data_IF_906578119094
#
_entry.id   IF_906578119094
#
_cell.length_a   1.000
_cell.length_b   1.000
_cell.length_c   1.000
_cell.angle_alpha   90.00
_cell.angle_beta   90.00
_cell.angle_gamma   90.00
#
_symmetry.space_group_name_H-M   'P 1'
#
loop_
_entity.id
_entity.type
_entity.pdbx_description
1 polymer ?
#
# COMPACT_ATOMS: atom_id res chain seq x y z
N UNK A 1 25.60 1.98 5.49
CA UNK A 1 24.16 2.76 6.12
C UNK A 1 23.90 3.75 5.62
N UNK A 2 23.30 4.15 4.12
CA UNK A 2 22.21 4.90 3.78
C UNK A 2 20.56 4.63 4.34
N UNK A 3 20.84 5.23 5.79
CA UNK A 3 18.90 5.33 6.23
C UNK A 3 18.10 5.91 4.83
N UNK A 4 17.51 5.61 4.03
CA UNK A 4 16.62 6.01 3.19
C UNK A 4 15.73 6.85 3.99
N UNK A 5 15.24 7.87 3.44
CA UNK A 5 13.65 8.65 4.16
C UNK A 5 12.68 7.94 3.55
N UNK A 6 11.84 7.64 4.16
CA UNK A 6 10.87 7.49 4.57
C UNK A 6 9.44 8.18 2.85
N UNK A 7 10.19 9.04 2.91
CA UNK A 7 10.12 10.78 1.72
C UNK A 7 10.39 9.67 0.20
N UNK A 8 12.22 9.44 0.01
CA UNK A 8 12.35 8.80 -0.50
C UNK A 8 11.57 6.91 -0.73
N UNK A 9 11.20 6.04 -0.28
CA UNK A 9 10.38 5.09 -0.16
C UNK A 9 9.58 5.51 -1.10
N UNK A 10 8.41 6.36 -0.62
CA UNK A 10 7.57 6.95 -1.26
C UNK A 10 7.64 7.33 -2.50
N UNK A 11 8.60 8.12 -2.82
CA UNK A 11 8.82 8.24 -4.61
C UNK A 11 9.34 6.98 -5.40
N UNK A 12 9.92 5.87 -4.71
CA UNK A 12 10.35 5.15 -5.27
C UNK A 12 9.22 4.09 -5.64
N UNK A 13 8.13 3.83 -4.59
CA UNK A 13 6.86 3.08 -4.81
C UNK A 13 6.41 3.48 -5.86
N UNK A 14 5.96 4.70 -6.13
CA UNK A 14 5.54 5.63 -7.50
C UNK A 14 6.27 4.91 -8.87
N UNK A 15 7.44 5.50 -8.17
CA UNK A 15 8.44 5.14 -9.41
C UNK A 15 8.17 3.66 -10.18
N UNK A 16 8.26 2.65 -9.10
CA UNK A 16 8.07 1.06 -9.51
C UNK A 16 6.90 0.73 -9.94
N UNK A 17 5.33 1.23 -9.60
CA UNK A 17 4.36 0.93 -10.32
C UNK A 17 4.19 2.10 -11.29
N UNK A 18 4.97 2.80 -11.73
CA UNK A 18 4.73 3.82 -13.14
C UNK A 18 5.88 3.10 -14.15
N UNK A 19 6.81 2.25 -13.86
CA UNK A 19 7.43 1.24 -14.61
C UNK A 19 6.47 0.15 -14.91
N UNK A 20 5.91 -0.81 -14.19
CA UNK A 20 5.04 -1.63 -14.35
C UNK A 20 4.37 -1.63 -15.92
N UNK A 21 4.51 -2.61 -16.63
CA UNK A 21 4.07 -2.53 -18.05
C UNK A 21 2.34 -2.94 -17.89
N UNK A 22 2.39 -2.18 -18.63
CA UNK A 22 0.59 -2.57 -18.97
C UNK A 22 -0.18 -1.00 -18.48
N UNK A 23 -1.03 -0.74 -19.00
CA UNK A 23 -2.06 0.51 -17.87
C UNK A 23 -2.61 -0.44 -16.99
N UNK A 24 -3.21 0.32 -15.90
CA UNK A 24 -4.09 0.02 -14.86
C UNK A 24 -5.58 0.26 -15.95
N UNK A 25 -6.34 -0.86 -15.75
CA UNK A 25 -7.50 -1.05 -16.30
C UNK A 25 -8.65 -0.63 -15.60
N UNK A 26 -8.47 -0.67 -14.15
CA UNK A 26 -9.41 -0.05 -13.12
C UNK A 26 -8.83 0.96 -12.04
N UNK A 27 -9.14 1.69 -11.56
CA UNK A 27 -8.85 2.14 -10.06
C UNK A 27 -8.23 0.93 -9.27
N UNK A 28 -9.21 -0.39 -8.92
CA UNK A 28 -8.87 -1.52 -8.67
C UNK A 28 -7.22 -1.75 -8.72
N UNK A 29 -6.76 -2.13 -9.76
CA UNK A 29 -5.97 -2.79 -10.97
C UNK A 29 -4.97 -1.68 -10.48
N UNK A 30 -4.90 -0.52 -10.50
CA UNK A 30 -3.72 0.50 -9.53
C UNK A 30 -3.75 0.25 -8.40
N UNK A 31 -4.29 0.02 -7.73
CA UNK A 31 -4.05 -0.32 -6.34
C UNK A 31 -3.76 -1.51 -6.37
N UNK A 32 -4.22 -2.59 -6.89
CA UNK A 32 -3.32 -3.74 -6.85
C UNK A 32 -1.70 -3.48 -6.81
N UNK A 33 -1.77 -2.87 -7.73
CA UNK A 33 0.06 -2.90 -8.23
C UNK A 33 0.58 -1.75 -7.48
N UNK A 34 0.15 -0.86 -6.71
CA UNK A 34 0.79 -0.27 -5.22
C UNK A 34 1.17 -1.32 -3.99
N UNK A 35 -0.05 -1.81 -3.88
CA UNK A 35 0.19 -3.42 -3.28
C UNK A 35 1.19 -4.36 -3.32
N UNK A 36 1.12 -4.49 -4.79
CA UNK A 36 2.57 -5.77 -4.91
C UNK A 36 3.70 -4.22 -4.85
N UNK A 37 4.10 -3.80 -5.18
CA UNK A 37 4.99 -2.66 -4.73
C UNK A 37 5.54 -1.91 -3.82
N UNK A 38 4.59 -2.28 -3.31
CA UNK A 38 4.50 -2.01 -1.58
C UNK A 38 5.24 -3.48 -0.80
N UNK A 39 4.95 -4.24 -0.93
CA UNK A 39 5.66 -5.25 -0.17
C UNK A 39 6.75 -5.71 -0.81
N UNK A 40 7.15 -5.96 -2.06
CA UNK A 40 8.27 -6.14 -2.91
C UNK A 40 9.39 -4.95 -2.40
N UNK A 41 9.09 -3.71 -2.07
CA UNK A 41 9.72 -2.68 -1.28
C UNK A 41 10.17 -3.14 0.07
N UNK A 42 8.88 -3.51 0.73
CA UNK A 42 9.22 -4.04 2.45
C UNK A 42 10.34 -5.18 2.37
N UNK A 43 9.83 -6.07 1.31
CA UNK A 43 11.16 -7.33 1.72
C UNK A 43 12.28 -6.83 1.12
N UNK A 44 12.53 -5.91 0.06
CA UNK A 44 13.93 -5.41 0.13
C UNK A 44 14.80 -5.24 0.76
N UNK A 45 13.86 -3.64 1.49
CA UNK A 45 14.10 -2.81 2.70
C UNK A 45 14.04 -3.52 4.10
N UNK A 46 13.49 -4.12 4.14
CA UNK A 46 12.94 -4.25 5.76
C UNK A 46 14.38 -4.71 6.80
N UNK A 47 15.42 -4.70 6.33
CA UNK A 47 16.69 -4.50 7.34
C UNK A 47 17.27 -3.33 7.31
N UNK A 48 16.55 -2.10 6.32
CA UNK A 48 17.47 -1.43 5.80
C UNK A 48 17.07 -0.29 7.09
N UNK A 49 15.68 -0.58 7.73
CA UNK A 49 15.22 0.75 8.36
C UNK A 49 14.46 -0.51 10.20
N UNK A 50 14.38 0.82 10.65
CA UNK A 50 13.87 0.58 11.85
C UNK A 50 12.83 -0.71 11.89
N UNK A 51 12.40 -1.35 12.57
CA UNK A 51 11.48 -2.78 12.68
C UNK A 51 10.08 -2.27 12.52
N UNK A 52 9.01 -2.08 11.61
CA UNK A 52 7.78 -1.88 11.85
C UNK A 52 7.83 -0.19 11.28
N UNK A 53 8.82 0.34 10.99
CA UNK A 53 8.45 1.94 10.54
C UNK A 53 8.28 1.94 8.99
N UNK A 54 9.02 0.90 8.46
CA UNK A 54 8.31 0.80 7.24
C UNK A 54 7.33 0.18 6.25
N UNK A 55 6.86 -0.98 7.16
CA UNK A 55 5.69 -1.67 7.11
C UNK A 55 4.45 -0.19 7.91
N UNK A 56 4.13 0.25 8.82
CA UNK A 56 3.59 1.28 9.08
C UNK A 56 3.58 2.19 8.02
N UNK A 57 4.78 3.07 7.44
CA UNK A 57 4.56 3.93 6.35
C UNK A 57 4.12 3.50 5.64
N UNK A 58 4.29 1.93 4.37
CA UNK A 58 3.56 1.34 3.01
C UNK A 58 2.51 1.15 3.84
N UNK A 59 2.01 0.62 4.79
CA UNK A 59 0.09 0.65 5.02
C UNK A 59 -0.54 1.78 5.08
N UNK A 60 0.12 2.81 5.59
CA UNK A 60 -0.70 4.25 5.37
C UNK A 60 -0.81 4.82 4.16
N UNK A 61 0.47 4.77 3.15
CA UNK A 61 0.56 5.25 1.89
C UNK A 61 -0.29 4.30 0.77
N UNK A 62 -0.88 3.04 1.24
CA UNK A 62 -1.61 2.10 0.65
C UNK A 62 -3.38 2.58 1.09
N UNK A 63 -3.15 3.09 2.37
CA UNK A 63 -4.47 3.69 2.92
C UNK A 63 -5.06 4.62 2.45
N UNK A 64 -4.09 5.67 1.90
CA UNK A 64 -3.99 7.12 1.08
C UNK A 64 -4.13 6.70 -0.67
N UNK A 65 -3.82 6.09 -1.28
CA UNK A 65 -4.36 5.75 -1.90
C UNK A 65 -5.42 4.96 -2.16
N UNK A 66 -6.08 4.03 -1.28
CA UNK A 66 -7.07 3.62 -0.77
C UNK A 66 -8.51 4.64 -1.59
N UNK A 67 -8.44 5.54 -0.41
CA UNK A 67 -9.50 6.92 -0.54
C UNK A 67 -9.24 7.31 -2.07
N UNK A 68 -7.69 7.99 -2.42
CA UNK A 68 -7.47 9.01 -3.65
C UNK A 68 -8.25 8.24 -4.37
N UNK A 69 -8.48 6.83 -4.70
CA UNK A 69 -8.81 5.97 -5.67
C UNK A 69 -10.22 5.68 -5.92
N UNK A 70 -10.59 6.24 -4.81
CA UNK A 70 -12.00 5.34 -4.34
C UNK A 70 -11.98 4.17 -3.86
N UNK A 71 -11.30 3.24 -3.89
CA UNK A 71 -11.42 1.85 -3.95
C UNK A 71 -11.82 1.29 -2.90
N UNK A 72 -12.73 0.52 -2.51
CA UNK A 72 -12.77 -0.37 -1.38
C UNK A 72 -12.07 -0.88 -0.82
N UNK A 73 -11.56 -1.08 0.30
CA UNK A 73 -11.10 -2.07 1.07
C UNK A 73 -11.42 -3.62 0.78
N UNK A 74 -10.56 -5.01 0.42
CA UNK A 74 -11.66 -5.80 0.85
C UNK A 74 -12.10 -6.09 1.31
N UNK A 75 -13.49 -6.47 1.89
CA UNK A 75 -14.21 -6.62 2.90
C UNK A 75 -13.78 -7.66 3.53
N UNK A 76 -12.80 -8.62 3.93
CA UNK A 76 -12.12 -9.22 5.06
C UNK A 76 -12.15 -8.74 6.28
N UNK A 77 -12.85 -7.44 6.70
CA UNK A 77 -13.47 -7.02 7.84
C UNK A 77 -14.46 -6.57 8.66
N UNK A 78 -15.41 -6.49 7.85
CA UNK A 78 -16.17 -5.47 8.18
C UNK A 78 -17.87 -6.82 8.28
N UNK A 79 -17.59 -8.18 8.98
CA UNK A 79 -18.62 -8.44 9.77
C UNK A 79 -18.96 -7.53 10.80
N UNK A 80 -19.49 -6.55 10.76
CA UNK A 80 -20.80 -5.75 12.19
C UNK A 80 -22.23 -6.33 11.65
N UNK A 81 -21.96 -7.53 12.26
CA UNK A 81 -23.60 -8.05 12.44
C UNK A 81 -24.10 -7.02 13.01
N UNK A 82 -25.08 -6.23 12.84
CA UNK A 82 -25.58 -5.27 13.87
C UNK A 82 -27.36 -6.50 13.91
N UNK A 83 -26.77 -6.99 14.95
CA UNK A 83 -27.99 -7.74 15.39
C UNK A 83 -29.07 -6.92 16.33
N UNK A 84 -30.34 -6.34 15.44
CA UNK A 84 -31.04 -5.49 16.54
C UNK A 84 -32.05 -6.04 17.31
N UNK A 85 -32.15 -5.51 18.50
CA UNK A 85 -33.21 -5.87 19.55
C UNK A 85 -34.29 -6.48 19.32
N UNK A 86 -34.72 -7.61 19.33
CA UNK A 86 -36.45 -7.62 19.71
C UNK A 86 -36.78 -7.30 20.66
#
# INVERSE_FOLDING_TARGET
MTIRSLAEVGARLEEAVALLPGSPSSPQDLYDRYEEMAIAILDAEFDEHPPGVLEAYLMAYLRMKELELRVTPSPSSESISITGPG
#
